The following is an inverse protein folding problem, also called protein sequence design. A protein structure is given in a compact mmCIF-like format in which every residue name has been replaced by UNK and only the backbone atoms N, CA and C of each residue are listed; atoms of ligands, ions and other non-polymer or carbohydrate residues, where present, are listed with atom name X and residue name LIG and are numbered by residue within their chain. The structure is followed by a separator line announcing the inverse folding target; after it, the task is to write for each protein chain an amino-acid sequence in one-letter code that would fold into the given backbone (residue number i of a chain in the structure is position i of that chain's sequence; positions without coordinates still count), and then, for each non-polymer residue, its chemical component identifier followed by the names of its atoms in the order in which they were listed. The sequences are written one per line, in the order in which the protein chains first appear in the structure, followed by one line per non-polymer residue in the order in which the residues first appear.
data_IF_258207469803
#
_entry.id   IF_258207469803
#
_cell.length_a   1.000
_cell.length_b   1.000
_cell.length_c   1.000
_cell.angle_alpha   90.00
_cell.angle_beta   90.00
_cell.angle_gamma   90.00
#
_symmetry.space_group_name_H-M   'P 1'
#
loop_
_entity.id
_entity.type
_entity.pdbx_description
1 polymer ?
#
# COMPACT_ATOMS: atom_id res chain seq x y z
N UNK A 1 -20.74 4.97 7.50
CA UNK A 1 -20.52 5.22 8.70
C UNK A 1 -20.61 6.12 9.05
N UNK A 2 -21.30 7.16 10.24
CA UNK A 2 -21.11 8.42 10.04
C UNK A 2 -20.35 8.78 11.57
N UNK A 3 -20.07 8.05 12.48
CA UNK A 3 -18.97 7.77 13.29
C UNK A 3 -18.21 6.70 13.70
N UNK A 4 -17.64 6.26 14.30
CA UNK A 4 -16.84 4.59 14.75
C UNK A 4 -18.01 3.48 15.85
N UNK A 5 -18.30 4.47 16.42
CA UNK A 5 -19.80 3.81 16.91
C UNK A 5 -20.64 2.88 16.15
N UNK A 6 -20.90 3.36 15.06
CA UNK A 6 -21.77 2.47 13.97
C UNK A 6 -20.70 1.26 12.97
N UNK A 7 -19.43 1.13 13.66
CA UNK A 7 -18.64 0.10 13.52
C UNK A 7 -18.69 -1.21 13.53
N UNK A 8 -19.19 -2.10 12.83
CA UNK A 8 -19.74 -2.97 12.77
C UNK A 8 -19.70 -4.56 12.12
N UNK A 9 -19.59 -5.56 12.05
CA UNK A 9 -19.49 -7.05 11.30
C UNK A 9 -20.20 -6.83 9.90
N UNK A 10 -21.64 -6.35 10.32
CA UNK A 10 -22.59 -6.29 9.46
C UNK A 10 -21.94 -5.23 8.42
N UNK A 11 -21.23 -4.13 8.69
CA UNK A 11 -21.04 -2.69 7.86
C UNK A 11 -20.01 -3.04 7.32
N UNK A 12 -18.69 -3.42 8.05
CA UNK A 12 -18.21 -4.10 7.21
C UNK A 12 -18.30 -5.40 5.78
N UNK A 13 -19.17 -6.39 6.36
CA UNK A 13 -19.60 -7.18 5.27
C UNK A 13 -20.43 -7.06 4.19
N UNK A 14 -20.87 -5.57 4.35
CA UNK A 14 -21.59 -5.09 3.31
C UNK A 14 -21.27 -4.42 2.40
N UNK A 15 -19.51 -3.78 2.84
CA UNK A 15 -19.04 -2.99 1.84
C UNK A 15 -18.91 -3.55 0.46
N UNK A 16 -19.06 -2.50 -0.80
CA UNK A 16 -18.57 -2.43 -1.79
C UNK A 16 -17.46 -3.24 -1.83
N UNK A 17 -16.80 -3.86 -2.51
CA UNK A 17 -15.92 -4.63 -3.44
C UNK A 17 -15.27 -3.54 -4.31
N UNK A 18 -13.83 -3.60 -4.45
CA UNK A 18 -13.18 -2.44 -5.26
C UNK A 18 -12.95 -3.87 -6.24
N UNK A 19 -13.60 -3.81 -7.77
CA UNK A 19 -13.51 -4.72 -9.11
C UNK A 19 -11.62 -4.68 -9.40
N UNK A 20 -10.98 -5.70 -10.06
CA UNK A 20 -9.88 -5.03 -10.70
C UNK A 20 -8.79 -4.41 -10.22
N UNK A 21 -8.26 -4.61 -8.81
CA UNK A 21 -7.47 -4.33 -8.45
C UNK A 21 -5.98 -5.71 -8.20
N UNK A 22 -6.53 -6.55 -8.25
CA UNK A 22 -5.66 -7.58 -8.12
C UNK A 22 -6.04 -8.62 -8.88
N UNK A 23 -5.58 -9.42 -10.13
CA UNK A 23 -5.61 -10.55 -10.56
C UNK A 23 -5.42 -11.90 -9.62
N UNK A 24 -6.56 -12.52 -10.01
CA UNK A 24 -6.56 -13.91 -9.67
C UNK A 24 -5.41 -15.01 -8.53
N UNK A 25 -4.55 -14.35 -8.94
CA UNK A 25 -2.50 -14.86 -8.67
C UNK A 25 -2.25 -14.26 -7.47
N UNK A 26 -2.64 -12.80 -7.11
CA UNK A 26 -2.77 -11.86 -6.56
C UNK A 26 -3.30 -11.43 -5.17
N UNK A 27 -2.80 -11.25 -4.30
CA UNK A 27 -3.53 -10.46 -2.98
C UNK A 27 -3.48 -9.56 -2.37
N UNK A 28 -4.20 -8.85 -1.57
CA UNK A 28 -3.51 -7.63 -0.84
C UNK A 28 -4.26 -7.12 0.13
N UNK A 29 -3.93 -5.65 0.40
CA UNK A 29 -5.11 -5.00 1.23
C UNK A 29 -4.42 -3.36 1.44
N UNK A 30 -5.15 -2.82 2.16
CA UNK A 30 -4.63 -1.24 2.74
C UNK A 30 -3.97 -1.24 4.05
N UNK A 31 -3.04 -0.73 4.38
CA UNK A 31 -2.27 -0.62 5.42
C UNK A 31 -2.42 0.53 6.43
N UNK A 32 -2.45 1.58 5.45
CA UNK A 32 -2.21 3.52 6.03
C UNK A 32 -3.25 4.09 4.94
N UNK A 33 -3.91 5.03 5.03
CA UNK A 33 -4.80 6.17 4.30
C UNK A 33 -4.11 7.47 4.73
N UNK A 34 -3.89 8.38 3.28
CA UNK A 34 -3.83 9.60 3.63
C UNK A 34 -4.83 10.02 2.83
N UNK A 35 -5.38 11.85 3.58
CA UNK A 35 -6.20 12.39 2.86
C UNK A 35 -5.48 13.28 2.20
N UNK A 36 -5.68 13.04 0.81
CA UNK A 36 -5.28 13.99 -0.13
C UNK A 36 -5.51 16.04 -0.29
N UNK A 37 -5.38 16.65 -0.75
CA UNK A 37 -4.78 17.64 -0.95
C UNK A 37 -6.69 17.99 -1.69
N UNK A 38 -6.84 17.41 -2.68
CA UNK A 38 -7.82 17.14 -3.44
C UNK A 38 -8.83 16.74 -3.03
N UNK A 39 -9.35 16.14 -2.02
CA UNK A 39 -10.12 14.84 -1.28
C UNK A 39 -10.04 13.60 -1.76
N UNK A 40 -8.92 12.81 -2.86
CA UNK A 40 -8.86 11.90 -3.12
C UNK A 40 -7.91 11.41 -1.46
N UNK A 41 -8.57 9.75 -1.23
CA UNK A 41 -7.04 9.37 -0.61
C UNK A 41 -6.14 8.11 -1.09
N UNK A 42 -4.83 8.74 -0.81
CA UNK A 42 -3.76 7.74 -0.89
C UNK A 42 -4.00 6.86 0.03
N UNK A 43 -4.00 5.68 -1.22
CA UNK A 43 -3.41 4.38 -0.21
C UNK A 43 -2.21 3.69 0.08
N UNK A 44 -1.81 3.66 1.00
CA UNK A 44 -0.52 2.81 1.05
C UNK A 44 -1.12 1.24 1.55
N UNK A 45 -0.68 0.66 0.98
CA UNK A 45 -1.00 -0.73 1.08
C UNK A 45 0.32 -1.79 1.02
N UNK A 46 -0.24 -3.41 0.52
CA UNK A 46 0.92 -4.68 0.19
C UNK A 46 -0.03 -4.87 -0.52
N UNK A 47 0.28 -5.64 -2.19
CA UNK A 47 0.66 -6.74 -3.02
C UNK A 47 1.26 -7.40 -2.41
N UNK A 48 0.95 -9.05 -3.04
CA UNK A 48 1.67 -10.16 -2.99
C UNK A 48 0.99 -11.35 -3.61
N UNK A 49 1.74 -12.08 -4.16
CA UNK A 49 1.59 -13.31 -4.70
C UNK A 49 2.91 -14.34 -4.31
N UNK A 50 2.47 -15.44 -4.83
CA UNK A 50 3.66 -16.50 -4.67
C UNK A 50 4.01 -16.88 -6.20
N UNK A 51 5.48 -17.42 -5.76
CA UNK A 51 6.09 -17.66 -7.05
C UNK A 51 6.00 -19.43 -7.51
N UNK A 52 6.65 -19.41 -8.50
CA UNK A 52 6.77 -21.39 -8.88
C UNK A 52 6.85 -22.17 -7.96
N UNK A 53 8.08 -21.81 -6.79
CA UNK A 53 8.39 -22.65 -6.04
C UNK A 53 7.53 -22.83 -4.69
N UNK A 54 6.55 -21.74 -4.60
CA UNK A 54 5.44 -21.62 -3.60
C UNK A 54 5.89 -20.41 -2.45
N UNK A 55 7.57 -19.56 -2.64
CA UNK A 55 7.63 -18.52 -1.91
C UNK A 55 6.56 -17.28 -1.77
N UNK A 56 6.99 -16.54 -0.70
CA UNK A 56 5.89 -15.45 -1.09
C UNK A 56 6.55 -13.91 -1.60
N UNK A 57 5.87 -13.05 -2.08
CA UNK A 57 6.58 -12.10 -2.80
C UNK A 57 5.75 -11.03 -1.92
N UNK A 58 5.80 -10.21 -1.23
CA UNK A 58 4.69 -8.91 -0.47
C UNK A 58 5.52 -7.55 -0.87
N UNK A 59 5.20 -6.81 -1.66
CA UNK A 59 5.02 -5.45 -1.65
C UNK A 59 4.69 -4.14 -1.30
N UNK A 60 5.01 -3.21 -0.90
CA UNK A 60 4.65 -2.05 -0.77
C UNK A 60 3.78 -1.61 -2.04
N UNK A 61 2.44 -1.45 -1.69
CA UNK A 61 2.26 -0.64 -3.15
C UNK A 61 1.43 0.68 -2.71
N UNK A 62 1.22 1.74 -3.53
CA UNK A 62 0.30 2.91 -3.54
C UNK A 62 -0.79 2.94 -4.97
N UNK A 63 -1.72 3.77 -4.02
CA UNK A 63 -3.05 4.02 -5.65
C UNK A 63 -3.82 5.39 -4.93
N UNK A 64 -4.40 5.79 -5.66
CA UNK A 64 -5.26 7.02 -5.18
C UNK A 64 -6.91 6.21 -5.00
N UNK A 65 -7.73 6.81 -4.34
CA UNK A 65 -8.83 6.19 -4.33
C UNK A 65 -9.45 7.34 -3.98
N UNK A 66 -11.06 7.42 -5.20
CA UNK A 66 -11.93 9.09 -5.40
C UNK A 66 -13.03 8.06 -4.24
N UNK A 67 -13.42 8.81 -2.81
CA UNK A 67 -14.43 7.91 -2.32
C UNK A 67 -15.69 8.97 -2.70
N UNK A 68 -15.72 9.29 -3.57
CA UNK A 68 -17.13 10.11 -4.10
C UNK A 68 -17.86 9.13 -5.43
N UNK A 69 -16.60 8.85 -6.05
CA UNK A 69 -17.15 7.86 -7.22
C UNK A 69 -16.86 6.45 -7.00
N UNK A 70 -15.99 5.97 -5.71
CA UNK A 70 -15.94 4.96 -5.06
C UNK A 70 -14.88 4.42 -6.39
N UNK A 71 -13.81 4.93 -6.88
CA UNK A 71 -12.94 4.21 -7.89
C UNK A 71 -11.63 4.42 -7.56
N UNK A 72 -11.04 3.26 -7.93
CA UNK A 72 -9.58 3.07 -7.66
C UNK A 72 -8.67 3.44 -8.68
N UNK A 73 -7.68 4.01 -9.01
CA UNK A 73 -6.33 4.32 -9.34
C UNK A 73 -5.83 3.09 -9.48
N UNK A 74 -4.64 3.00 -10.97
CA UNK A 74 -3.69 1.84 -10.79
C UNK A 74 -2.80 1.68 -9.53
N UNK A 75 -2.61 0.69 -9.37
CA UNK A 75 -1.96 0.66 -8.23
C UNK A 75 -0.42 0.39 -9.03
N UNK A 76 0.67 0.87 -7.93
CA UNK A 76 2.06 1.27 -7.90
C UNK A 76 2.99 0.13 -6.81
N UNK A 77 3.52 -0.51 -7.19
CA UNK A 77 4.71 -0.92 -6.33
C UNK A 77 5.73 0.18 -6.27
N UNK A 78 5.88 0.44 -4.88
CA UNK A 78 7.05 1.35 -4.33
C UNK A 78 8.51 1.14 -3.44
N UNK A 79 8.52 -0.23 -3.27
CA UNK A 79 9.44 -0.86 -2.86
C UNK A 79 9.98 -2.23 -3.50
N UNK A 80 11.18 -2.50 -3.18
CA UNK A 80 11.48 -4.00 -3.14
C UNK A 80 12.60 -4.32 -2.14
N UNK A 81 12.59 -5.78 -2.43
CA UNK A 81 13.55 -6.02 -0.71
C UNK A 81 14.95 -5.83 -1.58
N UNK A 82 15.24 -5.95 -2.81
CA UNK A 82 17.03 -5.90 -3.01
C UNK A 82 16.85 -4.43 -3.13
N UNK A 83 15.75 -3.19 -2.65
CA UNK A 83 16.46 -1.84 -2.64
C UNK A 83 16.59 -1.64 -1.17
N UNK A 84 16.05 -2.79 0.20
CA UNK A 84 16.33 -2.37 1.41
C UNK A 84 17.94 -3.34 1.68
N UNK A 85 18.35 -3.02 2.98
CA UNK A 85 19.05 -3.70 3.39
C UNK A 85 19.07 -5.37 3.79
N UNK A 86 19.97 -6.47 3.80
CA UNK A 86 20.06 -7.36 3.57
C UNK A 86 20.13 -7.33 5.41
N UNK A 87 19.55 -8.56 5.65
CA UNK A 87 18.82 -8.92 7.23
C UNK A 87 18.46 -10.44 7.24
N UNK A 88 17.67 -10.71 8.30
CA UNK A 88 17.36 -11.86 8.76
C UNK A 88 15.60 -11.87 8.22
N UNK A 89 15.11 -13.20 7.91
CA UNK A 89 13.87 -13.85 7.16
C UNK A 89 13.36 -14.64 8.39
N UNK A 90 12.40 -14.96 8.81
CA UNK A 90 11.74 -15.73 9.93
C UNK A 90 11.79 -17.39 9.43
N UNK A 91 11.91 -16.92 8.46
CA UNK A 91 11.31 -18.42 7.43
C UNK A 91 12.05 -18.24 5.78
N UNK A 92 12.25 -19.32 5.44
CA UNK A 92 13.12 -19.45 4.33
C UNK A 92 12.07 -18.72 2.85
N UNK A 93 10.80 -19.02 2.87
CA UNK A 93 9.60 -18.26 2.03
C UNK A 93 9.28 -17.27 2.45
N UNK A 94 9.38 -16.31 3.32
CA UNK A 94 9.44 -14.89 3.99
C UNK A 94 10.31 -13.68 3.11
N UNK A 95 11.64 -14.27 2.37
CA UNK A 95 13.18 -14.06 2.17
C UNK A 95 12.35 -12.46 1.46
N UNK A 96 11.58 -13.06 0.19
CA UNK A 96 11.32 -11.54 -0.35
C UNK A 96 9.41 -10.99 0.03
N UNK A 97 9.69 -10.93 1.44
CA UNK A 97 9.13 -9.95 2.11
C UNK A 97 9.28 -8.62 2.31
N UNK A 98 8.21 -7.66 1.64
CA UNK A 98 8.20 -6.37 2.37
C UNK A 98 6.74 -5.60 2.57
N UNK A 99 6.80 -5.88 4.13
CA UNK A 99 5.32 -5.60 4.47
C UNK A 99 5.36 -3.88 5.03
N UNK A 100 4.45 -3.20 4.31
CA UNK A 100 4.64 -1.55 4.27
C UNK A 100 3.61 -1.45 5.96
N UNK A 101 4.34 -0.46 6.74
CA UNK A 101 4.13 -0.40 8.12
C UNK A 101 3.64 0.78 8.41
N UNK A 102 4.12 2.13 7.37
CA UNK A 102 3.09 3.34 7.48
C UNK A 102 4.32 4.39 6.63
N UNK A 103 4.15 5.33 6.55
CA UNK A 103 4.37 6.43 5.03
C UNK A 103 4.33 7.99 5.67
N UNK A 104 5.79 8.43 5.73
CA UNK A 104 5.87 10.12 6.71
C UNK A 104 6.15 11.09 4.99
N UNK A 105 4.61 11.63 4.63
CA UNK A 105 5.49 12.53 3.49
C UNK A 105 5.87 13.81 4.39
N UNK A 106 7.24 14.13 3.54
CA UNK A 106 8.44 15.63 3.87
C UNK A 106 7.77 16.63 2.83
N UNK A 107 8.14 17.99 3.24
CA UNK A 107 7.98 19.12 2.29
C UNK A 107 8.59 19.02 0.90
N UNK A 108 9.90 18.21 1.11
CA UNK A 108 10.72 18.13 -0.57
C UNK A 108 10.41 17.41 -1.20
N UNK A 109 9.32 16.96 -1.12
CA UNK A 109 8.54 15.80 -2.33
C UNK A 109 9.25 14.01 -2.10
N UNK A 110 9.76 14.01 -0.71
CA UNK A 110 10.17 12.95 -0.81
C UNK A 110 9.15 12.00 0.33
N UNK A 111 9.20 10.95 0.62
CA UNK A 111 8.33 10.15 1.84
C UNK A 111 9.59 9.23 2.19
N UNK A 112 9.54 8.91 3.73
CA UNK A 112 10.44 8.03 4.66
C UNK A 112 9.07 7.19 4.70
N UNK A 113 9.07 5.97 3.86
CA UNK A 113 8.35 4.67 4.04
C UNK A 113 9.26 3.54 5.42
N UNK A 114 8.47 3.19 6.14
CA UNK A 114 8.84 2.20 7.33
C UNK A 114 8.02 0.83 6.25
N UNK A 115 8.95 -0.49 6.93
CA UNK A 115 8.50 -1.91 6.04
C UNK A 115 8.74 -2.55 7.23
N UNK A 116 7.93 -3.64 7.33
CA UNK A 116 8.43 -5.23 8.03
C UNK A 116 9.43 -5.99 7.22
N UNK A 117 10.36 -6.36 7.36
CA UNK A 117 11.49 -7.27 6.15
C UNK A 117 11.48 -8.54 6.76
N UNK A 118 11.17 -9.46 5.87
CA UNK A 118 11.14 -10.83 6.26
C UNK A 118 10.33 -11.64 7.41
N UNK A 119 9.28 -11.00 8.11
CA UNK A 119 8.66 -11.07 9.22
C UNK A 119 9.42 -10.94 10.58
N UNK A 120 11.01 -10.37 10.23
CA UNK A 120 11.75 -11.06 11.47
C UNK A 120 12.50 -9.27 11.54
N UNK A 121 12.44 -8.11 11.14
CA UNK A 121 13.00 -7.10 11.36
C UNK A 121 11.98 -6.05 10.54
N UNK A 122 12.23 -4.18 11.01
CA UNK A 122 11.80 -3.28 10.21
C UNK A 122 12.93 -2.19 10.16
N UNK A 123 12.85 -1.78 8.49
CA UNK A 123 13.20 -1.18 7.95
C UNK A 123 12.84 0.41 7.56
N UNK A 124 13.61 1.45 7.17
CA UNK A 124 12.84 2.44 6.56
C UNK A 124 14.03 3.06 5.24
N UNK A 125 13.07 3.32 4.48
CA UNK A 125 13.42 3.98 2.95
C UNK A 125 12.83 5.13 2.82
N UNK A 126 14.06 6.21 2.31
CA UNK A 126 13.82 6.98 1.71
C UNK A 126 12.92 7.31 0.08
N UNK A 127 12.05 7.10 -0.05
CA UNK A 127 11.54 7.34 -1.74
C UNK A 127 10.67 8.77 -2.21
N UNK A 128 10.74 9.01 -3.61
CA UNK A 128 10.04 10.10 -3.96
C UNK A 128 8.28 9.92 -3.32
N UNK A 129 7.97 10.85 -2.95
CA UNK A 129 6.43 11.23 -2.21
C UNK A 129 5.37 10.45 -3.28
N UNK A 130 5.18 9.36 -3.03
CA UNK A 130 4.00 8.67 -4.09
C UNK A 130 2.82 8.82 -4.10
N UNK A 131 2.14 10.17 -3.58
CA UNK A 131 1.55 10.82 -3.88
C UNK A 131 1.20 12.16 -4.20
N UNK A 132 2.22 12.76 -4.42
CA UNK A 132 2.42 14.08 -4.73
C UNK A 132 1.42 14.40 -6.31
N UNK A 133 1.82 12.77 -7.20
CA UNK A 133 1.19 12.95 -8.79
C UNK A 133 -0.51 13.45 -8.58
N UNK A 134 -1.16 12.98 -7.62
CA UNK A 134 -2.35 12.95 -7.85
C UNK A 134 -2.42 14.81 -7.36
N UNK A 135 -1.97 15.13 -6.41
CA UNK A 135 -1.59 16.64 -5.74
C UNK A 135 -1.20 17.90 -6.43
N UNK A 136 -0.79 17.38 -8.14
CA UNK A 136 -0.56 18.54 -8.51
C UNK A 136 -1.37 18.67 -9.60
N UNK A 137 -1.47 20.12 -9.26
CA UNK A 137 -2.66 21.12 -10.19
C UNK A 137 -2.15 21.35 -11.53
N UNK A 138 -2.47 19.89 -12.47
CA UNK A 138 -2.03 19.49 -13.80
C UNK A 138 -2.00 18.35 -14.64
N UNK A 139 -3.29 17.85 -14.40
CA UNK A 139 -3.62 16.93 -15.54
C UNK A 139 -5.21 16.95 -15.86
N UNK A 140 -4.95 17.97 -17.40
CA UNK A 140 -6.18 18.25 -17.59
C UNK A 140 -6.39 16.76 -18.13
N UNK A 141 -7.95 16.46 -18.31
CA UNK A 141 -8.15 15.41 -19.07
C UNK A 141 -8.67 16.32 -19.93
#
# INVERSE_FOLDING_TARGET
INSLDELNISIINSARILQDLFIDEEWGGTNELHILKNRLLGVLGHIACFDTLGNRHYYPMTFAFDPYKEEAFSIKVIALRNELLPGAAKRPDLIDIVFSGGLVRQQNGKAELYVGVGDAEAQKVLIDDPFLEYEMDSIRI
#
